data_IF_397438668580
#
_entry.id   IF_397438668580
#
_cell.length_a   1.000
_cell.length_b   1.000
_cell.length_c   1.000
_cell.angle_alpha   90.00
_cell.angle_beta   90.00
_cell.angle_gamma   90.00
#
_symmetry.space_group_name_H-M   'P 1'
#
loop_
_entity.id
_entity.type
_entity.pdbx_description
1 polymer ?
#
# COMPACT_ATOMS: atom_id res chain seq x y z
N UNK A 1 -35.66 -48.51 5.79
CA UNK A 1 -34.71 -47.87 7.05
C UNK A 1 -34.31 -46.14 6.82
N UNK A 2 -35.09 -45.42 7.02
CA UNK A 2 -34.52 -44.42 8.12
C UNK A 2 -33.81 -43.90 7.77
N UNK A 3 -33.67 -42.30 7.35
CA UNK A 3 -33.74 -41.34 7.91
C UNK A 3 -32.37 -40.47 8.20
N UNK A 4 -31.78 -39.34 7.79
CA UNK A 4 -32.64 -37.55 8.16
C UNK A 4 -32.06 -36.89 6.97
N UNK A 5 -32.77 -36.03 6.26
CA UNK A 5 -33.39 -34.82 6.97
C UNK A 5 -31.58 -33.91 7.18
N UNK A 6 -32.16 -32.38 6.85
CA UNK A 6 -32.40 -31.54 5.92
C UNK A 6 -31.30 -30.37 6.02
N UNK A 7 -31.35 -29.10 5.15
CA UNK A 7 -31.46 -28.03 4.62
C UNK A 7 -30.77 -26.89 6.02
N UNK A 8 -30.27 -25.84 5.46
CA UNK A 8 -30.24 -24.51 6.17
C UNK A 8 -31.03 -23.40 5.49
N UNK A 9 -31.21 -22.47 6.00
CA UNK A 9 -30.63 -21.38 6.90
C UNK A 9 -31.31 -20.20 7.39
N UNK A 10 -30.58 -19.40 8.30
CA UNK A 10 -31.56 -18.04 8.70
C UNK A 10 -32.89 -17.72 9.50
N UNK A 11 -32.71 -17.92 10.36
CA UNK A 11 -34.13 -17.35 11.30
C UNK A 11 -33.51 -15.85 12.19
N UNK A 12 -34.63 -14.69 11.43
CA UNK A 12 -35.27 -13.57 11.45
C UNK A 12 -35.39 -13.57 13.60
N UNK A 13 -35.30 -13.03 14.13
CA UNK A 13 -36.42 -12.41 15.30
C UNK A 13 -36.23 -11.09 16.16
N UNK A 14 -36.12 -9.91 15.79
CA UNK A 14 -37.37 -9.03 15.89
C UNK A 14 -37.42 -8.83 17.40
N UNK A 15 -36.93 -7.76 17.59
CA UNK A 15 -38.15 -6.76 18.29
C UNK A 15 -37.99 -6.42 19.78
N UNK A 16 -37.67 -5.91 20.78
CA UNK A 16 -38.03 -4.99 21.69
C UNK A 16 -39.38 -5.27 22.51
N UNK A 17 -39.62 -5.37 24.07
CA UNK A 17 -40.00 -4.17 24.75
C UNK A 17 -39.70 -4.70 26.16
N UNK A 18 -39.83 -3.39 26.92
CA UNK A 18 -40.50 -3.30 28.23
C UNK A 18 -39.52 -2.98 29.46
N UNK A 19 -39.74 -2.10 29.53
CA UNK A 19 -39.33 -1.51 30.84
C UNK A 19 -39.91 -1.69 32.30
N UNK A 20 -39.32 -2.30 33.49
CA UNK A 20 -39.84 -1.68 34.67
C UNK A 20 -38.96 -1.40 35.79
N UNK A 21 -38.74 -0.51 36.45
CA UNK A 21 -38.07 0.13 37.60
C UNK A 21 -37.82 -1.42 38.65
N UNK A 22 -37.13 -1.00 39.67
CA UNK A 22 -37.45 -0.66 41.28
C UNK A 22 -36.10 -1.03 42.12
N UNK A 23 -35.41 0.42 42.76
CA UNK A 23 -34.97 0.32 43.88
C UNK A 23 -34.30 -0.80 44.37
N UNK A 24 -33.10 0.12 44.55
CA UNK A 24 -31.57 -0.81 46.29
C UNK A 24 -30.67 0.19 46.66
N UNK A 25 -30.51 0.65 47.22
CA UNK A 25 -29.68 1.32 48.10
C UNK A 25 -28.04 0.52 48.18
N UNK A 26 -27.19 0.63 47.85
CA UNK A 26 -25.87 0.53 48.61
C UNK A 26 -24.43 1.02 47.94
N UNK A 27 -23.92 2.08 48.60
CA UNK A 27 -22.73 2.72 48.34
C UNK A 27 -21.72 1.71 48.67
N UNK A 28 -21.03 0.77 47.30
CA UNK A 28 -20.09 0.30 47.20
C UNK A 28 -18.85 0.94 46.00
N UNK A 29 -17.75 0.92 46.73
CA UNK A 29 -16.48 0.99 46.32
C UNK A 29 -16.43 1.21 44.63
N UNK A 30 -16.93 1.89 43.94
CA UNK A 30 -16.31 2.01 42.10
C UNK A 30 -14.60 1.76 42.08
N UNK A 31 -13.88 0.86 42.54
CA UNK A 31 -12.46 0.55 42.40
C UNK A 31 -12.74 0.65 40.77
N UNK A 32 -12.21 1.91 40.30
CA UNK A 32 -11.53 1.83 38.89
C UNK A 32 -10.32 0.73 38.74
N UNK A 33 -10.88 -0.28 37.89
CA UNK A 33 -10.21 -1.45 37.71
C UNK A 33 -9.53 -0.47 36.13
N UNK A 34 -8.12 -0.08 36.99
CA UNK A 34 -7.32 0.23 36.08
C UNK A 34 -6.70 -1.29 35.24
N UNK A 35 -7.75 -0.72 33.97
CA UNK A 35 -7.62 -1.53 32.41
C UNK A 35 -6.10 -1.71 32.42
N UNK A 36 -5.36 -2.78 32.50
CA UNK A 36 -3.76 -2.88 32.50
C UNK A 36 -3.71 -2.73 30.99
N UNK A 37 -3.42 -1.71 30.32
CA UNK A 37 -3.18 -1.63 29.28
C UNK A 37 -1.47 -2.90 28.74
N UNK A 38 -2.28 -3.88 28.13
CA UNK A 38 -1.42 -5.17 27.56
C UNK A 38 -0.59 -4.50 26.39
N UNK A 39 0.82 -4.37 26.50
CA UNK A 39 2.01 -3.85 26.17
C UNK A 39 2.34 -5.09 25.19
N UNK A 40 2.11 -5.10 23.89
CA UNK A 40 2.27 -6.73 22.92
C UNK A 40 3.56 -5.58 21.74
N UNK A 41 5.22 -6.23 21.67
CA UNK A 41 5.53 -6.23 20.88
C UNK A 41 5.14 -7.07 19.46
N UNK A 42 5.75 -5.96 18.41
CA UNK A 42 5.25 -6.66 17.17
C UNK A 42 6.29 -5.80 16.10
N UNK A 43 6.21 -6.18 14.68
CA UNK A 43 6.83 -5.80 13.72
C UNK A 43 5.78 -4.86 12.84
N UNK A 44 6.46 -3.84 12.52
CA UNK A 44 5.72 -3.01 11.68
C UNK A 44 5.38 -2.99 10.19
N UNK A 45 4.51 -2.62 9.29
CA UNK A 45 5.29 -2.84 7.92
C UNK A 45 6.32 -2.87 7.16
N UNK A 46 7.08 -1.77 8.55
CA UNK A 46 8.79 -1.20 7.31
C UNK A 46 9.84 -2.62 8.33
N UNK A 47 9.39 -2.94 9.13
CA UNK A 47 9.93 -4.54 9.69
C UNK A 47 10.68 -3.89 10.77
N UNK A 48 10.04 -2.73 11.12
CA UNK A 48 10.63 -2.32 12.91
C UNK A 48 9.96 -3.12 14.42
N UNK A 49 10.43 -3.31 14.96
CA UNK A 49 10.32 -3.27 16.13
C UNK A 49 9.37 -2.78 17.07
N UNK A 50 8.40 -2.77 17.40
CA UNK A 50 7.10 -1.60 18.00
C UNK A 50 6.50 -1.76 19.12
N UNK A 51 6.72 -1.25 20.18
CA UNK A 51 5.16 -1.68 21.46
C UNK A 51 4.30 -1.00 21.28
N UNK A 52 3.20 -1.71 21.11
CA UNK A 52 1.25 -1.24 21.05
C UNK A 52 0.53 -2.15 22.02
N UNK A 53 -0.58 -1.89 21.57
CA UNK A 53 -1.86 -2.71 22.30
C UNK A 53 -2.36 -3.28 21.21
N UNK A 54 -3.10 -4.46 21.62
CA UNK A 54 -3.80 -5.55 21.15
C UNK A 54 -4.61 -4.49 19.99
N UNK A 55 -5.04 -3.31 19.97
CA UNK A 55 -6.08 -2.88 18.95
C UNK A 55 -5.14 -2.95 17.86
N UNK A 56 -3.51 -1.94 17.82
CA UNK A 56 -2.67 -1.57 17.30
C UNK A 56 -1.93 -2.53 16.38
N UNK A 57 -2.21 -3.69 16.58
CA UNK A 57 -2.04 -5.04 16.14
C UNK A 57 -3.18 -5.32 15.18
N UNK A 58 -4.09 -5.22 15.55
CA UNK A 58 -5.82 -5.34 14.77
C UNK A 58 -5.21 -4.48 13.68
N UNK A 59 -5.45 -3.17 13.35
CA UNK A 59 -5.01 -2.34 12.65
C UNK A 59 -4.09 -2.37 11.86
N UNK A 60 -2.91 -3.20 12.32
CA UNK A 60 -1.91 -3.46 11.45
C UNK A 60 -2.54 -4.78 10.51
N UNK A 61 -2.34 -5.06 11.06
CA UNK A 61 -3.18 -6.82 10.21
C UNK A 61 -4.23 -6.23 8.98
N UNK A 62 -4.84 -5.14 9.15
CA UNK A 62 -5.86 -4.69 8.24
C UNK A 62 -5.23 -3.74 7.03
N UNK A 63 -3.91 -2.80 7.26
CA UNK A 63 -3.30 -2.36 7.07
C UNK A 63 -2.50 -3.52 5.91
N UNK A 64 -1.82 -4.43 6.20
CA UNK A 64 -1.29 -5.81 5.55
C UNK A 64 -2.30 -5.82 4.68
N UNK A 65 -3.25 -6.30 5.17
CA UNK A 65 -4.55 -7.06 4.08
C UNK A 65 -4.48 -5.94 2.87
N UNK A 66 -4.73 -4.64 3.26
CA UNK A 66 -5.39 -4.07 2.42
C UNK A 66 -4.07 -3.59 1.64
N UNK A 67 -2.69 -3.53 1.75
CA UNK A 67 -1.57 -3.95 0.89
C UNK A 67 -1.67 -4.81 -0.07
N UNK A 68 -1.66 -5.92 0.43
CA UNK A 68 -2.11 -7.68 -0.49
C UNK A 68 -3.34 -7.41 -1.35
N UNK A 69 -4.35 -6.56 -0.59
CA UNK A 69 -5.22 -6.39 -2.36
C UNK A 69 -5.11 -5.25 -3.05
N UNK A 70 -4.34 -4.52 -2.67
CA UNK A 70 -3.89 -3.70 -3.61
C UNK A 70 -2.51 -4.34 -4.26
N UNK A 71 -1.67 -5.42 -3.92
CA UNK A 71 -0.93 -6.15 -4.96
C UNK A 71 -1.66 -6.99 -5.94
N UNK A 72 -2.74 -7.29 -5.07
CA UNK A 72 -3.38 -8.38 -6.17
C UNK A 72 -4.30 -7.64 -7.34
N UNK A 73 -4.56 -6.32 -7.15
CA UNK A 73 -5.02 -5.24 -8.14
C UNK A 73 -4.00 -5.09 -8.95
N UNK A 74 -2.59 -5.06 -8.87
CA UNK A 74 -1.64 -4.41 -9.74
C UNK A 74 -1.52 -5.87 -10.47
N UNK A 75 -1.21 -7.15 -9.97
CA UNK A 75 -1.42 -8.34 -10.88
C UNK A 75 -2.33 -8.49 -11.61
N UNK A 76 -3.28 -8.09 -11.59
CA UNK A 76 -4.55 -8.96 -12.27
C UNK A 76 -4.53 -7.53 -13.45
N UNK A 77 -4.28 -6.13 -13.23
CA UNK A 77 -3.73 -5.06 -14.39
C UNK A 77 -2.49 -5.73 -15.14
N UNK A 78 -1.61 -6.38 -14.67
CA UNK A 78 -0.41 -7.11 -15.79
C UNK A 78 -0.66 -8.00 -16.52
N UNK A 79 -1.37 -8.84 -15.47
CA UNK A 79 -1.99 -10.02 -16.40
C UNK A 79 -2.92 -9.96 -17.50
N UNK A 80 -3.67 -8.51 -17.07
CA UNK A 80 -4.40 -8.51 -18.35
C UNK A 80 -3.93 -7.44 -19.63
N UNK A 81 -3.33 -6.93 -19.56
CA UNK A 81 -2.51 -5.50 -20.19
C UNK A 81 -1.02 -5.76 -20.77
N UNK A 82 -0.81 -7.46 -19.69
CA UNK A 82 0.93 -7.71 -20.12
C UNK A 82 1.55 -7.18 -19.10
N UNK A 83 2.78 -7.82 -18.93
CA UNK A 83 4.40 -7.55 -18.16
C UNK A 83 4.55 -6.28 -18.74
N UNK A 84 4.79 -5.03 -18.07
CA UNK A 84 5.66 -3.52 -18.30
C UNK A 84 4.50 -2.83 -18.69
N UNK A 85 3.23 -2.96 -18.78
CA UNK A 85 2.47 -2.22 -19.54
C UNK A 85 2.63 -0.45 -19.55
N UNK A 86 3.29 -0.21 -18.08
CA UNK A 86 3.37 1.15 -17.46
C UNK A 86 4.38 1.57 -18.53
N UNK A 87 5.58 0.99 -19.31
CA UNK A 87 6.80 1.17 -19.89
C UNK A 87 6.26 1.98 -21.36
N UNK A 88 5.10 1.40 -22.10
CA UNK A 88 4.83 1.37 -23.72
C UNK A 88 4.03 3.13 -23.66
N UNK A 89 4.13 3.95 -22.77
CA UNK A 89 3.48 5.13 -22.53
C UNK A 89 4.47 6.40 -22.96
N UNK A 90 5.93 6.17 -23.08
CA UNK A 90 6.51 6.95 -23.32
C UNK A 90 7.23 7.23 -24.83
N UNK A 91 7.12 5.72 -25.29
CA UNK A 91 7.23 5.77 -27.11
C UNK A 91 6.89 6.69 -27.60
N UNK A 92 5.46 7.88 -27.67
CA UNK A 92 4.98 8.50 -28.61
C UNK A 92 5.90 9.58 -29.02
N UNK A 93 7.10 9.93 -29.73
CA UNK A 93 7.46 11.72 -29.90
C UNK A 93 6.21 12.22 -30.86
N UNK A 94 5.89 13.17 -30.27
CA UNK A 94 4.85 13.99 -31.06
C UNK A 94 3.82 13.68 -30.82
N UNK A 95 3.32 14.18 -29.77
CA UNK A 95 1.38 14.10 -29.46
C UNK A 95 0.61 15.23 -30.20
N UNK A 96 0.46 14.78 -31.36
CA UNK A 96 -0.22 15.69 -32.40
C UNK A 96 -1.58 15.83 -31.58
N UNK A 97 -2.30 16.39 -31.49
CA UNK A 97 -3.69 16.40 -30.03
C UNK A 97 -4.47 15.56 -31.28
N UNK A 98 -4.89 15.13 -32.12
CA UNK A 98 -5.52 14.98 -33.41
C UNK A 98 -4.99 13.40 -33.51
N UNK A 99 -3.92 12.43 -32.80
CA UNK A 99 -3.66 11.44 -32.66
C UNK A 99 -3.30 10.59 -31.31
N UNK A 100 -4.31 10.91 -30.78
CA UNK A 100 -4.08 10.49 -29.24
C UNK A 100 -4.82 8.64 -29.45
N UNK A 101 -4.37 8.02 -29.07
CA UNK A 101 -5.11 6.89 -28.67
C UNK A 101 -5.55 6.79 -27.57
N UNK A 102 -7.40 6.78 -27.76
CA UNK A 102 -8.00 7.06 -26.64
C UNK A 102 -7.82 5.53 -25.64
N UNK A 103 -7.03 4.59 -25.85
CA UNK A 103 -6.50 3.27 -25.06
C UNK A 103 -4.79 3.93 -24.42
N UNK A 104 -4.01 4.86 -24.80
CA UNK A 104 -3.04 5.68 -24.04
C UNK A 104 -3.30 6.38 -22.96
N UNK A 105 -4.63 7.41 -23.27
CA UNK A 105 -5.22 8.15 -22.47
C UNK A 105 -6.10 7.03 -21.19
N UNK A 106 -6.89 5.91 -21.32
CA UNK A 106 -7.83 5.58 -20.29
C UNK A 106 -6.38 4.45 -19.27
N UNK A 107 -4.83 4.13 -20.01
CA UNK A 107 -4.19 3.26 -19.64
C UNK A 107 -3.40 4.36 -18.59
N UNK A 108 -3.23 5.55 -18.75
CA UNK A 108 -2.48 6.60 -17.88
C UNK A 108 -3.16 7.03 -17.20
N UNK A 109 -4.28 7.14 -17.00
CA UNK A 109 -5.99 7.38 -16.08
C UNK A 109 -5.98 6.19 -15.41
N UNK A 110 -6.07 5.02 -15.52
CA UNK A 110 -5.57 4.08 -14.84
C UNK A 110 -4.10 3.92 -13.75
N UNK A 111 -3.39 4.22 -14.61
CA UNK A 111 -2.01 4.16 -13.86
C UNK A 111 -1.91 4.98 -12.68
N UNK A 112 -2.34 6.56 -13.08
CA UNK A 112 -2.45 7.37 -11.86
C UNK A 112 -3.32 6.61 -11.04
N UNK A 113 -4.54 6.67 -10.68
CA UNK A 113 -5.06 6.03 -10.01
C UNK A 113 -4.61 4.17 -9.24
N UNK A 114 -4.02 3.68 -9.85
CA UNK A 114 -3.29 2.89 -8.99
C UNK A 114 -2.35 3.50 -8.51
N UNK A 115 -1.04 4.06 -8.79
CA UNK A 115 -0.05 4.64 -8.05
C UNK A 115 -0.74 5.12 -6.68
N UNK A 116 -1.46 6.40 -6.71
CA UNK A 116 -2.19 6.72 -5.33
C UNK A 116 -2.64 5.84 -4.43
N UNK A 117 -3.34 4.93 -5.34
CA UNK A 117 -3.51 3.71 -3.81
C UNK A 117 -2.16 2.82 -3.77
N UNK A 118 -1.08 3.35 -4.11
CA UNK A 118 -0.14 3.07 -3.79
C UNK A 118 0.62 1.64 -4.38
N UNK A 119 2.16 1.80 -4.92
CA UNK A 119 2.82 1.26 -5.49
C UNK A 119 3.83 0.10 -4.76
N UNK A 120 3.44 -1.05 -4.88
CA UNK A 120 4.07 -2.93 -4.42
C UNK A 120 5.64 -2.19 -4.22
N UNK A 121 6.16 -2.68 -3.28
CA UNK A 121 7.58 -2.62 -3.49
C UNK A 121 8.33 -3.09 -4.36
N UNK A 122 8.04 -4.28 -4.93
CA UNK A 122 8.48 -4.85 -5.92
C UNK A 122 8.60 -4.73 -6.92
N UNK A 123 7.43 -3.89 -7.16
CA UNK A 123 7.29 -3.10 -8.79
C UNK A 123 7.99 -1.60 -8.73
N UNK A 124 8.45 -0.89 -7.73
CA UNK A 124 8.80 0.73 -7.23
C UNK A 124 9.96 0.87 -8.37
N UNK A 125 10.67 0.24 -8.28
CA UNK A 125 12.05 -0.09 -9.06
C UNK A 125 11.61 0.50 -10.40
N UNK A 126 10.75 -0.55 -10.91
CA UNK A 126 10.23 -0.39 -12.69
C UNK A 126 9.29 0.73 -13.06
N UNK A 127 8.51 0.88 -11.85
CA UNK A 127 7.39 1.94 -12.11
C UNK A 127 8.03 3.54 -11.84
N UNK A 128 8.90 3.50 -10.85
CA UNK A 128 8.95 4.99 -10.53
C UNK A 128 10.47 5.29 -12.13
N UNK A 129 11.05 4.08 -12.54
CA UNK A 129 12.07 4.60 -13.31
C UNK A 129 11.57 4.65 -14.41
N UNK A 130 10.44 4.72 -14.91
CA UNK A 130 9.22 4.49 -16.02
C UNK A 130 8.91 6.00 -15.98
N UNK A 131 7.99 6.12 -14.61
CA UNK A 131 7.00 7.43 -15.02
C UNK A 131 7.77 8.49 -14.56
N UNK A 132 8.79 8.39 -13.59
CA UNK A 132 9.65 10.00 -13.57
C UNK A 132 10.43 10.86 -14.92
N UNK A 133 10.16 9.48 -16.29
CA UNK A 133 11.08 9.92 -17.11
C UNK A 133 13.00 9.75 -16.91
N UNK A 134 13.37 9.37 -16.24
CA UNK A 134 14.29 8.70 -15.49
C UNK A 134 14.77 7.82 -16.71
N UNK A 135 14.15 6.72 -16.75
CA UNK A 135 14.63 5.61 -18.31
C UNK A 135 15.13 6.85 -19.21
N UNK A 136 14.10 7.45 -20.02
CA UNK A 136 14.35 8.25 -20.67
C UNK A 136 15.78 9.04 -21.01
N UNK A 137 15.72 10.05 -19.49
CA UNK A 137 17.39 10.38 -19.33
C UNK A 137 18.48 9.60 -19.44
N UNK A 138 18.28 8.18 -19.15
CA UNK A 138 19.43 7.29 -19.12
C UNK A 138 19.32 6.49 -20.40
N UNK A 139 18.86 6.91 -21.14
CA UNK A 139 18.85 5.72 -22.77
C UNK A 139 19.43 6.92 -23.51
N UNK A 140 19.09 8.47 -22.98
CA UNK A 140 19.95 9.79 -23.81
C UNK A 140 21.07 9.88 -23.24
N UNK A 141 21.87 8.97 -22.53
CA UNK A 141 23.33 9.24 -22.21
C UNK A 141 24.17 8.08 -22.64
N UNK A 142 25.10 7.68 -22.67
CA UNK A 142 26.46 6.40 -22.68
C UNK A 142 26.39 5.72 -21.40
N UNK A 143 26.14 4.23 -21.32
CA UNK A 143 26.29 3.33 -20.28
C UNK A 143 27.34 4.19 -19.65
N UNK A 144 28.58 4.77 -19.83
CA UNK A 144 29.46 4.85 -19.05
C UNK A 144 29.19 5.91 -18.34
N UNK A 145 28.18 7.48 -18.59
CA UNK A 145 28.19 8.33 -18.12
C UNK A 145 28.14 8.97 -16.62
N UNK A 146 27.22 7.72 -16.25
CA UNK A 146 27.43 8.11 -14.32
C UNK A 146 28.54 7.83 -14.25
N UNK A 147 29.54 6.60 -14.53
CA UNK A 147 31.01 5.97 -13.87
C UNK A 147 31.51 6.87 -14.14
N UNK A 148 31.59 7.87 -15.47
CA UNK A 148 32.51 8.74 -15.79
C UNK A 148 32.70 10.18 -15.11
N UNK A 149 31.26 10.03 -14.63
CA UNK A 149 31.23 11.29 -13.32
C UNK A 149 31.51 11.04 -11.69
N UNK A 150 31.66 9.45 -11.81
CA UNK A 150 31.66 9.26 -10.45
C UNK A 150 33.21 9.32 -10.02
N UNK A 151 34.00 8.65 -11.09
CA UNK A 151 35.34 8.39 -11.25
C UNK A 151 36.17 10.33 -11.88
N UNK A 152 35.51 11.07 -12.02
CA UNK A 152 35.62 12.80 -12.27
C UNK A 152 35.82 12.82 -10.47
N UNK A 153 35.02 12.97 -9.23
CA UNK A 153 35.17 13.27 -8.06
C UNK A 153 35.40 12.26 -7.26
N UNK A 154 36.29 11.12 -7.54
CA UNK A 154 36.41 10.17 -6.80
C UNK A 154 37.97 11.10 -5.92
N UNK A 155 38.36 11.18 -5.06
CA UNK A 155 39.24 12.09 -4.35
C UNK A 155 39.58 13.14 -4.18
N UNK A 156 38.07 13.52 -4.76
CA UNK A 156 38.30 15.35 -4.68
C UNK A 156 37.28 15.86 -3.30
N UNK A 157 38.03 16.18 -2.79
CA UNK A 157 37.22 17.04 -1.79
C UNK A 157 36.46 18.07 -1.84
N UNK A 158 34.98 18.12 -2.13
CA UNK A 158 34.06 19.56 -2.56
C UNK A 158 33.37 19.45 -1.58
N UNK A 159 32.70 20.69 -0.84
CA UNK A 159 31.82 21.20 0.07
C UNK A 159 30.60 20.53 -0.13
N UNK A 160 30.08 19.77 -1.73
CA UNK A 160 29.07 18.50 -1.45
C UNK A 160 29.39 17.23 -0.85
N UNK A 161 30.57 16.68 -1.31
CA UNK A 161 31.27 15.50 -0.65
C UNK A 161 31.38 15.40 1.09
N UNK A 162 32.27 16.75 1.47
CA UNK A 162 32.06 17.47 2.98
C UNK A 162 30.42 17.22 3.66
N UNK A 163 29.84 16.77 2.69
CA UNK A 163 28.15 17.13 3.34
C UNK A 163 27.39 15.63 3.60
N UNK A 164 28.17 14.78 2.46
CA UNK A 164 27.78 13.43 2.23
C UNK A 164 28.23 12.61 3.77
N UNK A 165 29.49 12.70 3.55
CA UNK A 165 30.62 11.77 4.67
C UNK A 165 30.20 12.62 6.03
N UNK A 166 29.26 12.93 6.46
CA UNK A 166 28.93 13.76 7.69
C UNK A 166 27.50 12.97 8.27
#
# INVERSE_FOLDING_TARGET
MHATQQDGPYSENLTSNGATNNTGEDADTAKKHATSVVTVKFVDTYEFPVEGNLEDVNVLNEVRERVRQQWRAWLAVEDSKGKDWYLKQQKSEGITVSSLRISVLANSILLKRLIRKGIPPVLRPKVWLSVSGALKKRSTVPESYYADLTKAVEGKVTPATLQIDH
#
